data_IF_315231056452
#
_entry.id   IF_315231056452
#
_cell.length_a   1.000
_cell.length_b   1.000
_cell.length_c   1.000
_cell.angle_alpha   90.00
_cell.angle_beta   90.00
_cell.angle_gamma   90.00
#
_symmetry.space_group_name_H-M   'P 1'
#
loop_
_entity.id
_entity.type
_entity.pdbx_description
1 polymer ?
#
# COMPACT_ATOMS: atom_id res chain seq x y z
N UNK A 1 -28.37 -11.61 25.26
CA UNK A 1 -27.03 -11.89 23.84
C UNK A 1 -27.24 -10.11 23.65
N UNK A 2 -25.83 -9.83 23.27
CA UNK A 2 -25.41 -8.77 22.93
C UNK A 2 -23.98 -8.56 22.32
N UNK A 3 -23.64 -9.35 21.19
CA UNK A 3 -22.62 -8.90 19.96
C UNK A 3 -22.00 -7.53 20.56
N UNK A 4 -21.08 -7.62 21.18
CA UNK A 4 -20.16 -6.69 21.00
C UNK A 4 -19.07 -6.71 19.60
N UNK A 5 -20.05 -6.92 18.65
CA UNK A 5 -18.36 -6.25 17.43
C UNK A 5 -17.45 -5.10 18.29
N UNK A 6 -16.56 -6.06 18.34
CA UNK A 6 -15.38 -4.84 18.70
C UNK A 6 -14.56 -4.73 17.44
N UNK A 7 -15.01 -3.67 17.11
CA UNK A 7 -14.77 -3.07 15.51
C UNK A 7 -13.20 -2.26 16.69
N UNK A 8 -12.25 -2.89 16.35
CA UNK A 8 -10.73 -2.27 16.37
C UNK A 8 -10.52 -0.93 15.47
N UNK A 9 -11.11 -0.20 16.10
CA UNK A 9 -10.01 1.42 15.43
C UNK A 9 -8.68 1.01 16.12
N UNK A 10 -7.94 0.97 15.17
CA UNK A 10 -6.15 0.47 15.45
C UNK A 10 -6.17 2.41 15.19
N UNK A 11 -6.25 2.72 16.99
CA UNK A 11 -5.61 3.89 17.11
C UNK A 11 -4.16 3.94 16.47
N UNK A 12 -3.86 3.73 15.26
CA UNK A 12 -2.60 3.71 15.00
C UNK A 12 -2.65 5.18 14.26
N UNK A 13 -1.77 6.40 15.36
CA UNK A 13 -1.47 7.56 14.55
C UNK A 13 -0.78 7.46 13.12
N UNK A 14 -2.15 8.23 12.41
CA UNK A 14 -2.01 7.62 10.84
C UNK A 14 -0.97 9.13 10.35
N UNK A 15 0.09 8.83 10.86
CA UNK A 15 1.33 10.14 10.12
C UNK A 15 1.31 10.00 8.88
N UNK A 16 0.49 11.26 8.47
CA UNK A 16 0.20 11.43 7.25
C UNK A 16 1.46 11.39 6.38
N UNK A 17 1.73 10.98 5.55
CA UNK A 17 2.80 10.77 4.15
C UNK A 17 3.00 12.19 4.17
N UNK A 18 4.35 12.55 3.94
CA UNK A 18 4.70 13.67 2.94
C UNK A 18 5.02 13.60 1.51
N UNK A 19 4.87 14.41 0.40
CA UNK A 19 4.87 14.74 -0.55
C UNK A 19 6.08 13.99 -1.12
N UNK A 20 7.56 13.82 -0.35
CA UNK A 20 8.43 12.97 -1.33
C UNK A 20 8.08 12.03 -0.68
N UNK A 21 7.71 11.44 0.47
CA UNK A 21 7.70 9.71 0.95
C UNK A 21 6.80 9.35 -0.05
N UNK A 22 5.58 9.74 -0.79
CA UNK A 22 4.73 9.38 -1.55
C UNK A 22 5.56 9.21 -2.79
N UNK A 23 6.09 10.36 -3.44
CA UNK A 23 7.01 10.21 -4.93
C UNK A 23 7.98 8.82 -4.37
N UNK A 24 8.61 8.47 -3.22
CA UNK A 24 9.38 7.28 -3.11
C UNK A 24 9.00 6.37 -3.12
N UNK A 25 7.85 5.94 -2.61
CA UNK A 25 6.82 5.00 -2.87
C UNK A 25 6.46 4.37 -4.24
N UNK A 26 6.38 5.54 -5.14
CA UNK A 26 5.65 5.82 -6.57
C UNK A 26 6.77 4.99 -7.34
N UNK A 27 7.97 5.89 -7.13
CA UNK A 27 9.34 5.08 -7.89
C UNK A 27 9.43 4.08 -7.79
N UNK A 28 9.23 3.55 -5.92
CA UNK A 28 9.74 2.31 -6.02
C UNK A 28 8.77 1.48 -6.62
N UNK A 29 7.57 1.52 -6.34
CA UNK A 29 6.65 0.06 -7.53
C UNK A 29 6.36 0.54 -8.30
N UNK A 30 6.61 1.50 -9.52
CA UNK A 30 6.74 1.37 -10.72
C UNK A 30 8.08 1.04 -11.04
N UNK A 31 9.12 0.58 -10.53
CA UNK A 31 10.14 0.06 -11.16
C UNK A 31 9.84 -2.04 -10.35
N UNK A 32 8.52 -2.14 -10.25
CA UNK A 32 8.14 -3.04 -9.75
C UNK A 32 8.86 -4.02 -8.71
N UNK A 33 9.22 -3.45 -7.92
CA UNK A 33 9.88 -3.85 -6.65
C UNK A 33 8.46 -4.48 -6.01
N UNK A 34 8.66 -5.67 -5.03
CA UNK A 34 7.84 -6.14 -4.08
C UNK A 34 7.72 -5.60 -2.61
N UNK A 35 6.65 -5.59 -2.34
CA UNK A 35 6.01 -4.80 -1.03
C UNK A 35 7.32 -4.76 -0.11
N UNK A 36 8.33 -6.13 -0.09
CA UNK A 36 9.47 -6.34 1.16
C UNK A 36 10.31 -5.62 0.87
N UNK A 37 10.62 -6.03 -0.67
CA UNK A 37 11.83 -4.91 -0.95
C UNK A 37 11.55 -3.29 -0.75
N UNK A 38 10.36 -3.13 -0.72
CA UNK A 38 10.24 -1.60 -1.16
C UNK A 38 9.82 -1.05 0.33
N UNK A 39 9.28 -1.86 1.32
CA UNK A 39 9.64 -1.82 2.78
C UNK A 39 11.37 -1.46 3.01
N UNK A 40 11.78 -2.21 2.81
CA UNK A 40 13.59 -2.05 3.01
C UNK A 40 14.06 -0.91 2.78
N UNK A 41 13.99 -0.80 1.29
CA UNK A 41 14.63 0.29 0.49
C UNK A 41 14.23 1.67 1.22
N UNK A 42 12.88 1.72 1.34
CA UNK A 42 11.85 2.83 2.32
C UNK A 42 12.61 3.29 3.20
N UNK A 43 12.75 2.20 4.07
CA UNK A 43 13.17 2.53 5.88
C UNK A 43 14.27 2.57 5.93
N UNK A 44 15.08 2.38 4.84
CA UNK A 44 16.51 3.21 4.68
C UNK A 44 16.87 4.63 4.52
N UNK A 45 16.12 5.05 3.71
CA UNK A 45 15.76 6.29 2.98
C UNK A 45 15.18 7.78 3.88
N UNK A 46 13.92 6.86 4.68
CA UNK A 46 13.18 7.87 6.08
C UNK A 46 13.84 8.08 7.34
N UNK A 47 13.81 8.85 7.93
CA UNK A 47 14.06 8.79 9.51
C UNK A 47 13.08 7.69 10.17
N UNK A 48 13.89 6.89 11.42
CA UNK A 48 13.22 6.29 12.02
C UNK A 48 11.67 6.30 12.83
N UNK A 49 11.59 7.40 12.72
CA UNK A 49 9.93 7.55 13.12
C UNK A 49 9.10 7.77 11.77
N UNK A 50 9.85 7.72 10.86
CA UNK A 50 8.76 7.57 9.41
C UNK A 50 9.16 6.22 8.60
N UNK A 51 9.56 5.45 9.65
CA UNK A 51 9.47 4.00 8.83
C UNK A 51 8.04 3.37 8.59
N UNK A 52 7.71 2.56 7.97
CA UNK A 52 6.94 1.85 7.48
C UNK A 52 6.37 0.33 7.04
N UNK A 53 5.68 -0.15 7.30
CA UNK A 53 5.57 -1.58 7.12
C UNK A 53 4.84 -1.77 5.84
N UNK A 54 5.45 -3.26 5.18
CA UNK A 54 4.72 -3.29 3.98
C UNK A 54 3.52 -3.09 3.68
N UNK A 55 2.62 -3.51 4.61
CA UNK A 55 1.16 -3.48 4.34
C UNK A 55 0.28 -1.89 4.55
N UNK A 56 1.73 -1.09 5.51
CA UNK A 56 1.22 0.13 5.63
C UNK A 56 1.34 0.87 3.91
N UNK A 57 2.50 0.46 3.50
CA UNK A 57 2.84 1.14 2.54
C UNK A 57 1.91 0.29 1.06
N UNK A 58 1.94 -0.69 1.14
CA UNK A 58 0.57 -1.14 -0.01
C UNK A 58 -0.38 -0.25 0.39
N UNK A 59 -1.17 -0.06 1.99
CA UNK A 59 -2.78 0.59 1.86
C UNK A 59 -2.36 1.70 0.95
N UNK A 60 -1.05 3.08 1.62
CA UNK A 60 -1.28 3.95 0.99
C UNK A 60 -0.80 3.95 -0.46
N UNK A 61 -0.34 3.25 -1.24
CA UNK A 61 0.04 2.92 -2.85
C UNK A 61 -1.33 2.78 -3.08
N UNK A 62 -2.57 2.01 -2.80
CA UNK A 62 -4.21 2.19 -2.80
C UNK A 62 -4.73 2.87 -2.68
N UNK A 63 -4.92 3.79 -1.84
CA UNK A 63 -5.08 5.00 -1.86
C UNK A 63 -4.74 6.05 -2.81
N UNK A 64 -3.12 6.21 -3.21
CA UNK A 64 -3.16 7.20 -4.07
C UNK A 64 -3.18 6.75 -6.03
N UNK A 65 -3.85 5.35 -5.32
CA UNK A 65 -4.31 5.30 -6.69
C UNK A 65 -6.05 5.09 -7.33
N UNK A 66 -6.34 5.12 -5.93
CA UNK A 66 -7.77 5.59 -5.92
C UNK A 66 -8.00 7.22 -5.87
N UNK A 67 -7.25 8.25 -5.61
CA UNK A 67 -6.95 9.63 -5.68
C UNK A 67 -6.38 9.59 -6.90
N UNK A 68 -6.08 9.15 -7.79
CA UNK A 68 -5.69 9.78 -9.15
C UNK A 68 -4.34 10.01 -9.26
N UNK A 69 -3.66 10.10 -7.97
CA UNK A 69 -1.98 10.07 -8.25
C UNK A 69 -1.16 9.46 -9.05
N UNK A 70 -1.81 8.03 -9.05
CA UNK A 70 -0.75 7.37 -10.21
C UNK A 70 -1.53 7.04 -10.91
N UNK A 71 -1.28 7.22 -12.65
CA UNK A 71 -2.09 6.61 -13.84
C UNK A 71 -2.37 5.22 -13.53
N UNK A 72 -3.39 4.61 -13.78
CA UNK A 72 -4.08 3.18 -13.19
C UNK A 72 -3.21 1.83 -14.35
N UNK A 73 -2.26 2.01 -14.49
CA UNK A 73 -1.69 1.05 -15.80
C UNK A 73 -0.89 -0.35 -15.40
N UNK A 74 -0.56 -0.04 -14.16
CA UNK A 74 0.01 -1.52 -13.23
C UNK A 74 -1.48 -2.61 -12.17
N UNK A 75 -2.69 -1.71 -12.06
CA UNK A 75 -3.09 -2.43 -10.67
C UNK A 75 -4.33 -3.47 -11.21
N UNK A 76 -4.44 -3.96 -12.83
CA UNK A 76 -4.84 -5.17 -13.08
C UNK A 76 -4.25 -6.77 -13.24
N UNK A 77 -3.01 -6.48 -12.99
CA UNK A 77 -2.91 -8.00 -14.09
C UNK A 77 -2.63 -9.22 -12.64
N UNK A 78 -3.61 -9.09 -11.46
CA UNK A 78 -3.51 -10.04 -10.67
C UNK A 78 -5.05 -10.45 -10.08
N UNK A 79 -6.25 -9.74 -11.22
CA UNK A 79 -7.50 -10.07 -11.21
C UNK A 79 -8.07 -11.06 -12.51
N UNK A 80 -7.42 -11.87 -13.35
CA UNK A 80 -8.18 -12.49 -14.26
C UNK A 80 -7.61 -14.23 -14.09
N UNK A 81 -7.47 -14.68 -13.17
CA UNK A 81 -7.65 -16.07 -13.02
C UNK A 81 -8.69 -16.74 -11.94
N UNK A 82 -9.81 -16.35 -12.69
CA UNK A 82 -10.79 -17.20 -12.95
C UNK A 82 -11.13 -17.62 -13.75
N UNK A 83 -11.22 -17.79 -15.23
CA UNK A 83 -11.65 -18.56 -15.85
C UNK A 83 -11.96 -20.20 -15.71
N UNK A 84 -13.46 -19.84 -15.85
CA UNK A 84 -14.07 -20.84 -15.57
C UNK A 84 -14.23 -21.52 -16.46
N UNK A 85 -13.44 -22.94 -16.68
CA UNK A 85 -13.58 -24.17 -17.26
C UNK A 85 -15.21 -24.73 -16.62
N UNK A 86 -16.15 -25.36 -17.45
CA UNK A 86 -16.12 -25.61 -18.44
C UNK A 86 -17.64 -26.44 -18.87
N UNK A 87 -18.00 -25.69 -20.13
CA UNK A 87 -19.27 -26.60 -20.08
C UNK A 87 -19.55 -28.07 -20.52
#
# INVERSE_FOLDING_TARGET
MSSITSQSFASGHNKNYYPEEEQLLIHFKQSGLSWIQVEDIYNRTVSRDRQRTASALENKWRQLCRDGIVSQAVIWDLSLDTTALGV
#
